data_IF_573083271508
#
_entry.id   IF_573083271508
#
_cell.length_a   1.000
_cell.length_b   1.000
_cell.length_c   1.000
_cell.angle_alpha   90.00
_cell.angle_beta   90.00
_cell.angle_gamma   90.00
#
_symmetry.space_group_name_H-M   'P 1'
#
loop_
_entity.id
_entity.type
_entity.pdbx_description
1 polymer ?
#
# COMPACT_ATOMS: atom_id res chain seq x y z
N UNK A 1 28.29 23.11 13.68
CA UNK A 1 26.92 22.27 13.83
C UNK A 1 26.92 21.28 12.65
N UNK A 2 26.92 19.85 13.26
CA UNK A 2 27.03 18.73 12.89
C UNK A 2 25.40 18.53 12.16
N UNK A 3 24.61 18.52 10.59
CA UNK A 3 23.96 18.12 10.26
C UNK A 3 23.87 16.57 10.21
N UNK A 4 22.82 15.93 11.09
CA UNK A 4 22.86 14.28 11.13
C UNK A 4 21.53 14.27 10.47
N UNK A 5 21.24 13.68 9.09
CA UNK A 5 20.53 13.26 8.25
C UNK A 5 20.06 11.85 8.80
N UNK A 6 18.71 11.77 8.95
CA UNK A 6 18.26 10.21 9.79
C UNK A 6 17.64 9.44 8.88
N UNK A 7 18.18 8.25 8.84
CA UNK A 7 17.60 7.26 8.04
C UNK A 7 16.76 6.66 9.05
N UNK A 8 15.39 6.60 8.36
CA UNK A 8 14.23 6.50 9.46
C UNK A 8 13.87 5.45 8.88
N UNK A 9 14.37 4.14 8.72
CA UNK A 9 14.29 2.88 8.28
C UNK A 9 12.50 2.08 8.99
N UNK A 10 12.23 2.75 9.52
CA UNK A 10 10.78 2.24 10.47
C UNK A 10 9.98 1.29 9.45
N UNK A 11 9.40 0.51 9.36
CA UNK A 11 9.05 0.15 8.12
C UNK A 11 7.68 -0.03 8.65
N UNK A 12 6.58 1.21 7.30
CA UNK A 12 5.28 1.64 7.39
C UNK A 12 4.56 0.41 6.87
N UNK A 13 4.04 -0.45 7.76
CA UNK A 13 2.98 -1.65 6.85
C UNK A 13 1.29 -2.05 6.73
N UNK A 14 0.67 -1.37 5.69
CA UNK A 14 -0.44 -1.41 5.48
C UNK A 14 -1.20 -2.65 5.17
N UNK A 15 -1.89 -3.35 5.17
CA UNK A 15 -3.42 -4.44 4.98
C UNK A 15 -4.17 -3.40 4.64
N UNK A 16 -4.81 -4.13 3.20
CA UNK A 16 -6.14 -3.70 2.97
C UNK A 16 -6.81 -5.14 2.64
N UNK A 17 -8.01 -5.21 3.36
CA UNK A 17 -8.92 -6.38 2.84
C UNK A 17 -10.29 -6.22 2.70
N UNK A 18 -11.13 -5.63 1.47
CA UNK A 18 -12.19 -5.45 0.76
C UNK A 18 -12.93 -6.57 0.25
N UNK A 19 -14.30 -6.41 0.61
CA UNK A 19 -15.29 -7.69 0.38
C UNK A 19 -16.77 -7.26 -0.30
N UNK A 20 -17.53 -7.55 -1.72
CA UNK A 20 -18.66 -7.46 -2.16
C UNK A 20 -19.29 -8.23 -1.82
N UNK A 21 -20.77 -8.51 -1.78
CA UNK A 21 -21.79 -9.24 -2.02
C UNK A 21 -22.98 -8.79 -2.44
N UNK A 22 -23.70 -9.86 -3.41
CA UNK A 22 -24.94 -8.90 -3.71
C UNK A 22 -25.90 -10.24 -2.52
N UNK A 23 -26.66 -9.38 -1.86
CA UNK A 23 -27.23 -10.68 -0.61
C UNK A 23 -28.62 -11.20 -1.03
N UNK A 24 -28.91 -10.70 -2.18
CA UNK A 24 -30.20 -11.37 -2.93
C UNK A 24 -29.56 -12.79 -3.72
N UNK A 25 -28.40 -12.93 -4.34
CA UNK A 25 -27.73 -13.92 -5.02
C UNK A 25 -26.50 -14.30 -4.40
N UNK A 26 -26.49 -14.96 -3.70
CA UNK A 26 -25.46 -15.94 -3.33
C UNK A 26 -24.16 -16.69 -3.95
N UNK A 27 -24.41 -16.31 -5.27
CA UNK A 27 -23.53 -17.08 -6.29
C UNK A 27 -22.46 -15.95 -6.53
N UNK A 28 -22.94 -14.44 -6.29
CA UNK A 28 -22.16 -13.24 -6.48
C UNK A 28 -21.46 -12.85 -5.50
N UNK A 29 -20.31 -12.66 -5.87
CA UNK A 29 -19.32 -11.99 -4.08
C UNK A 29 -17.83 -11.74 -5.22
N UNK A 30 -17.42 -10.62 -4.53
CA UNK A 30 -15.75 -10.33 -4.80
C UNK A 30 -15.21 -9.99 -3.56
N UNK A 31 -13.65 -10.19 -3.58
CA UNK A 31 -12.87 -9.87 -2.40
C UNK A 31 -11.99 -9.71 -3.09
N UNK A 32 -11.15 -8.43 -2.32
CA UNK A 32 -9.56 -8.03 -2.68
C UNK A 32 -9.20 -8.13 -1.37
N UNK A 33 -7.62 -8.62 -1.75
CA UNK A 33 -6.25 -8.43 -0.99
C UNK A 33 -5.50 -7.82 -1.02
N UNK A 34 -5.07 -6.78 -0.12
CA UNK A 34 -4.07 -6.19 -0.78
C UNK A 34 -2.69 -5.65 0.88
N UNK A 35 -1.55 -5.73 0.53
CA UNK A 35 -0.50 -5.98 1.56
C UNK A 35 0.56 -4.56 0.59
N UNK A 36 0.72 -3.90 1.42
CA UNK A 36 2.25 -2.98 1.00
C UNK A 36 2.49 -2.88 2.13
N UNK A 37 3.80 -2.16 2.00
CA UNK A 37 4.95 -1.98 2.81
C UNK A 37 5.96 -0.54 2.12
N UNK A 38 6.34 0.34 3.58
CA UNK A 38 7.42 1.31 2.59
C UNK A 38 8.29 1.46 3.69
N UNK A 39 9.13 1.95 4.11
CA UNK A 39 10.10 2.69 4.71
C UNK A 39 10.61 4.13 4.05
N UNK A 40 11.00 5.06 5.13
CA UNK A 40 11.73 5.92 4.99
C UNK A 40 13.40 6.10 4.84
N UNK A 41 13.69 6.03 3.41
CA UNK A 41 15.06 6.58 3.49
C UNK A 41 16.27 7.13 3.84
N UNK A 42 15.67 8.78 3.91
CA UNK A 42 16.00 9.62 4.41
C UNK A 42 15.42 10.91 4.63
N UNK A 43 16.11 11.86 5.64
CA UNK A 43 15.28 12.77 6.34
C UNK A 43 16.22 13.84 6.35
N UNK A 44 15.87 15.03 6.05
CA UNK A 44 16.58 16.04 5.62
C UNK A 44 16.34 16.40 7.62
N UNK A 45 17.62 17.46 7.67
CA UNK A 45 17.77 17.64 8.87
C UNK A 45 16.69 18.84 9.16
N UNK A 46 16.13 19.29 8.28
CA UNK A 46 15.40 20.62 8.72
C UNK A 46 13.77 19.79 8.86
N UNK A 47 13.58 18.56 8.54
CA UNK A 47 12.43 17.71 8.51
C UNK A 47 11.34 18.35 7.75
N UNK A 48 11.80 18.94 6.53
CA UNK A 48 11.07 19.77 5.24
C UNK A 48 11.01 18.27 4.21
N UNK A 49 11.65 17.95 4.07
CA UNK A 49 12.42 16.61 3.07
C UNK A 49 12.57 15.67 3.40
N UNK A 50 11.55 14.51 2.39
CA UNK A 50 11.94 13.08 3.45
C UNK A 50 11.95 12.35 1.82
N UNK A 51 12.63 11.34 1.55
CA UNK A 51 12.25 10.34 0.42
C UNK A 51 12.17 8.84 1.22
N UNK A 52 11.35 8.43 0.81
CA UNK A 52 11.10 6.71 0.97
C UNK A 52 10.60 5.64 -0.03
N UNK A 53 11.12 4.76 0.10
CA UNK A 53 10.77 3.37 -0.81
C UNK A 53 9.39 2.54 -0.89
N UNK A 54 8.98 1.99 -1.51
CA UNK A 54 7.32 0.90 -0.71
C UNK A 54 7.00 0.11 -1.84
N UNK A 55 6.53 -0.63 -1.52
CA UNK A 55 6.37 -1.82 -2.52
C UNK A 55 5.08 -2.38 -1.89
N UNK A 56 4.55 -3.35 -2.84
CA UNK A 56 2.85 -4.06 -2.31
C UNK A 56 2.69 -5.22 -3.35
N UNK A 57 1.49 -5.84 -2.53
CA UNK A 57 1.00 -6.72 -3.54
C UNK A 57 -0.49 -6.88 -3.33
N UNK A 58 -1.15 -7.10 -4.28
CA UNK A 58 -2.51 -7.07 -4.21
C UNK A 58 -3.29 -8.16 -5.49
N UNK A 59 -4.01 -9.07 -4.63
CA UNK A 59 -5.33 -9.53 -5.29
C UNK A 59 -6.09 -10.37 -5.11
N UNK A 60 -7.35 -9.80 -5.64
CA UNK A 60 -8.79 -10.60 -5.77
C UNK A 60 -9.05 -12.09 -6.03
N UNK A 61 -9.94 -12.07 -5.85
CA UNK A 61 -11.29 -13.51 -6.12
C UNK A 61 -12.73 -13.39 -6.16
N UNK A 62 -13.17 -13.76 -6.85
CA UNK A 62 -14.51 -13.68 -6.26
C UNK A 62 -15.33 -14.85 -7.60
N UNK A 63 -16.96 -14.62 -7.74
CA UNK A 63 -17.61 -15.38 -8.16
C UNK A 63 -18.80 -14.60 -8.67
N UNK A 64 -19.06 -14.93 -9.80
CA UNK A 64 -20.10 -14.10 -10.67
C UNK A 64 -20.57 -14.96 -11.73
N UNK A 65 -22.24 -15.25 -11.12
CA UNK A 65 -23.30 -16.21 -11.90
C UNK A 65 -22.84 -17.87 -11.73
N UNK A 66 -22.22 -17.96 -10.39
CA UNK A 66 -21.59 -19.25 -10.01
C UNK A 66 -20.60 -19.66 -10.26
N UNK A 67 -20.14 -19.23 -11.05
CA UNK A 67 -18.04 -18.55 -11.68
C UNK A 67 -17.40 -18.08 -10.64
N UNK A 68 -16.47 -19.25 -10.04
CA UNK A 68 -15.39 -18.41 -9.81
C UNK A 68 -14.31 -17.87 -10.49
N UNK A 69 -14.00 -16.22 -9.99
CA UNK A 69 -12.95 -16.08 -10.67
C UNK A 69 -11.83 -15.57 -10.07
N UNK A 70 -10.32 -15.58 -10.60
CA UNK A 70 -9.52 -15.43 -9.69
C UNK A 70 -8.42 -14.41 -10.39
N UNK A 71 -8.73 -13.04 -9.92
CA UNK A 71 -7.75 -11.84 -10.74
C UNK A 71 -6.39 -12.29 -10.52
N UNK A 72 -5.17 -12.01 -11.87
CA UNK A 72 -3.81 -12.28 -11.67
C UNK A 72 -3.12 -11.12 -10.40
N UNK A 73 -2.53 -11.73 -9.77
CA UNK A 73 -1.86 -11.15 -8.82
C UNK A 73 -1.05 -9.80 -9.24
N UNK A 74 -1.17 -8.50 -8.68
CA UNK A 74 -0.73 -7.35 -8.80
C UNK A 74 0.28 -7.08 -7.89
N UNK A 75 1.65 -6.69 -8.80
CA UNK A 75 3.23 -5.93 -7.94
C UNK A 75 3.12 -4.77 -7.84
N UNK A 76 3.39 -3.82 -6.99
CA UNK A 76 4.35 -2.69 -6.82
C UNK A 76 5.24 -2.39 -6.36
N UNK A 77 5.92 -1.29 -6.67
CA UNK A 77 7.48 -0.94 -6.80
C UNK A 77 7.38 0.90 -6.59
N UNK A 78 8.13 1.10 -5.77
CA UNK A 78 8.10 2.58 -6.09
C UNK A 78 8.74 3.55 -4.70
N UNK A 79 9.18 4.97 -5.36
CA UNK A 79 9.81 5.60 -4.43
C UNK A 79 8.71 6.85 -4.11
N UNK A 80 8.91 8.00 -2.92
CA UNK A 80 8.25 8.64 -2.61
C UNK A 80 9.32 9.37 -2.11
N UNK A 81 8.85 11.15 -2.45
CA UNK A 81 9.15 12.25 -2.02
C UNK A 81 7.95 12.90 -1.41
N UNK A 82 8.48 13.65 0.30
CA UNK A 82 7.87 14.51 0.37
C UNK A 82 7.86 16.17 0.95
N UNK A 83 7.59 17.28 0.49
CA UNK A 83 7.66 18.26 1.40
C UNK A 83 6.43 18.54 2.27
N UNK A 84 7.22 19.06 3.53
CA UNK A 84 6.41 19.62 4.11
C UNK A 84 6.69 21.46 4.27
N UNK A 85 5.59 22.14 3.95
CA UNK A 85 5.53 23.44 3.69
C UNK A 85 5.75 23.86 5.57
N UNK A 86 6.71 24.79 5.70
CA UNK A 86 6.53 25.32 6.54
C UNK A 86 4.73 26.29 7.16
N UNK A 87 4.20 26.20 8.17
CA UNK A 87 3.45 27.14 8.99
C UNK A 87 4.04 28.51 9.63
#
# INVERSE_FOLDING_TARGET
FKYHNKINSDPQTFFNAAGGGNFHNRHNWDGNIAVSAGAKVWESANQRHSFGIHGGYAQGAGSYQGHRYQSPPHWNVGASYIYRFPG
#
